data_IF_773772859412
#
_entry.id   IF_773772859412
#
_cell.length_a   1.000
_cell.length_b   1.000
_cell.length_c   1.000
_cell.angle_alpha   90.00
_cell.angle_beta   90.00
_cell.angle_gamma   90.00
#
_symmetry.space_group_name_H-M   'P 1'
#
loop_
_entity.id
_entity.type
_entity.pdbx_description
1 polymer ?
#
# COMPACT_ATOMS: atom_id res chain seq x y z
N UNK A 1 30.13 -36.40 -7.19
CA UNK A 1 30.05 -35.36 -6.63
C UNK A 1 29.91 -34.37 -6.87
N UNK A 2 28.91 -34.29 -7.65
CA UNK A 2 28.10 -33.05 -8.53
C UNK A 2 26.62 -32.57 -8.93
N UNK A 3 25.85 -33.79 -8.16
CA UNK A 3 24.59 -33.04 -7.96
C UNK A 3 23.79 -32.33 -7.37
N UNK A 4 24.40 -32.18 -6.10
CA UNK A 4 24.34 -30.85 -5.25
C UNK A 4 25.02 -29.70 -5.17
N UNK A 5 25.68 -29.54 -6.47
CA UNK A 5 26.29 -28.45 -6.80
C UNK A 5 25.15 -27.51 -8.17
N UNK A 6 24.62 -28.60 -8.56
CA UNK A 6 23.53 -27.67 -9.78
C UNK A 6 22.04 -27.18 -9.25
N UNK A 7 22.11 -27.99 -8.10
CA UNK A 7 20.54 -27.46 -7.59
C UNK A 7 20.75 -26.21 -6.62
N UNK A 8 21.91 -25.88 -6.08
CA UNK A 8 22.37 -24.94 -5.14
C UNK A 8 21.93 -23.60 -6.62
N UNK A 9 22.53 -23.91 -7.75
CA UNK A 9 22.89 -22.55 -8.35
C UNK A 9 21.57 -22.18 -9.04
N UNK A 10 20.76 -23.45 -9.41
CA UNK A 10 19.59 -23.39 -9.62
C UNK A 10 18.34 -22.41 -8.90
N UNK A 11 18.75 -22.90 -7.32
CA UNK A 11 18.32 -22.07 -5.96
C UNK A 11 18.71 -20.90 -6.23
N UNK A 12 19.93 -20.16 -6.44
CA UNK A 12 20.51 -19.18 -6.37
C UNK A 12 19.91 -18.03 -7.75
N UNK A 13 19.81 -18.62 -9.17
CA UNK A 13 19.62 -17.99 -9.90
C UNK A 13 18.01 -17.77 -9.67
N UNK A 14 16.96 -18.65 -8.99
CA UNK A 14 15.45 -18.30 -8.86
C UNK A 14 15.55 -17.31 -7.64
N UNK A 15 16.19 -17.46 -6.92
CA UNK A 15 16.21 -15.96 -6.17
C UNK A 15 16.64 -14.96 -6.84
N UNK A 16 17.57 -14.79 -6.96
CA UNK A 16 18.73 -13.86 -7.99
C UNK A 16 17.49 -12.92 -8.79
N UNK A 17 16.51 -13.70 -9.79
CA UNK A 17 15.82 -13.61 -10.78
C UNK A 17 14.51 -12.75 -9.92
N UNK A 18 13.97 -13.60 -8.68
CA UNK A 18 12.89 -12.73 -8.03
C UNK A 18 13.39 -11.51 -7.04
N UNK A 19 14.58 -11.32 -7.34
CA UNK A 19 15.31 -10.35 -6.53
C UNK A 19 15.35 -8.80 -7.53
N UNK A 20 15.41 -9.04 -8.72
CA UNK A 20 15.60 -7.98 -9.47
C UNK A 20 14.73 -7.15 -10.72
N UNK A 21 13.69 -8.00 -10.81
CA UNK A 21 12.72 -7.19 -11.38
C UNK A 21 12.06 -6.07 -10.33
N UNK A 22 11.99 -5.63 -10.97
CA UNK A 22 11.02 -4.20 -10.49
C UNK A 22 9.88 -4.61 -10.73
N UNK A 23 8.88 -5.29 -9.44
CA UNK A 23 7.52 -5.89 -10.15
C UNK A 23 6.68 -4.80 -10.13
N UNK A 24 5.97 -4.20 -10.66
CA UNK A 24 4.79 -3.28 -11.00
C UNK A 24 3.99 -3.82 -10.32
N UNK A 25 4.52 -3.13 -8.82
CA UNK A 25 3.26 -3.46 -7.45
C UNK A 25 2.49 -2.67 -7.75
N UNK A 26 1.37 -3.65 -7.81
CA UNK A 26 -0.13 -3.14 -8.27
C UNK A 26 -1.36 -3.26 -6.86
N UNK A 27 -1.63 -1.33 -6.77
CA UNK A 27 -2.16 -1.47 -5.74
C UNK A 27 -3.63 -0.56 -5.45
N UNK A 28 -4.55 -0.79 -4.66
CA UNK A 28 -6.02 -1.18 -5.16
C UNK A 28 -6.11 0.54 -4.67
N UNK A 29 -6.70 1.45 -5.84
CA UNK A 29 -6.92 2.95 -5.63
C UNK A 29 -8.20 3.25 -5.50
N UNK A 30 -8.49 3.64 -4.41
CA UNK A 30 -10.15 4.50 -4.53
C UNK A 30 -10.21 5.85 -3.55
N UNK A 31 -11.33 6.24 -3.40
CA UNK A 31 -10.91 7.62 -2.47
C UNK A 31 -12.20 7.51 -2.28
N UNK A 32 -13.15 7.85 -1.03
CA UNK A 32 -14.69 7.93 -0.29
C UNK A 32 -14.40 9.51 0.52
N UNK A 33 -15.60 9.83 0.71
CA UNK A 33 -15.94 10.74 1.85
C UNK A 33 -17.02 9.93 2.69
N UNK A 34 -17.74 8.90 1.94
CA UNK A 34 -18.94 8.62 2.60
C UNK A 34 -18.70 7.03 3.48
N UNK A 35 -17.83 6.41 2.76
CA UNK A 35 -17.62 5.28 3.48
C UNK A 35 -16.24 4.47 3.40
N UNK A 36 -15.54 3.62 4.18
CA UNK A 36 -14.60 2.48 3.47
C UNK A 36 -14.93 1.83 2.66
N UNK A 37 -16.29 1.10 2.97
CA UNK A 37 -17.17 -0.01 2.10
C UNK A 37 -17.38 0.51 0.63
N UNK A 38 -17.78 1.77 0.50
CA UNK A 38 -17.76 2.51 -0.83
C UNK A 38 -16.43 2.81 -1.92
N UNK A 39 -15.36 2.99 -0.88
CA UNK A 39 -13.99 3.14 -1.26
C UNK A 39 -13.53 2.19 -2.07
N UNK A 40 -13.72 0.64 -1.19
CA UNK A 40 -13.25 -0.42 -1.52
C UNK A 40 -14.12 -0.86 -2.70
N UNK A 41 -15.44 -0.90 -2.70
CA UNK A 41 -16.12 -1.22 -4.20
C UNK A 41 -16.10 -0.66 -5.72
N UNK A 42 -15.53 0.30 -5.35
CA UNK A 42 -14.91 1.60 -6.33
C UNK A 42 -13.62 1.26 -6.71
N UNK A 43 -13.01 0.36 -5.85
CA UNK A 43 -11.71 0.07 -5.84
C UNK A 43 -10.88 -0.09 -7.65
N UNK A 44 -10.15 0.44 -7.96
CA UNK A 44 -9.43 -0.12 -9.22
C UNK A 44 -8.10 -0.39 -8.69
N UNK A 45 -7.26 -1.66 -9.13
CA UNK A 45 -5.80 -1.65 -9.46
C UNK A 45 -5.14 -0.97 -10.19
N UNK A 46 -4.33 -0.07 -9.74
CA UNK A 46 -3.05 1.14 -9.99
C UNK A 46 -1.66 0.34 -9.89
N UNK A 47 -1.22 0.54 -11.28
CA UNK A 47 0.97 -0.08 -11.34
C UNK A 47 0.98 1.11 -10.82
N UNK A 48 2.13 0.78 -9.48
CA UNK A 48 2.83 1.77 -8.68
C UNK A 48 4.17 1.99 -9.75
N UNK A 49 4.20 3.04 -10.15
CA UNK A 49 5.75 2.95 -11.12
C UNK A 49 7.21 3.32 -10.50
N UNK A 50 6.95 3.03 -9.17
CA UNK A 50 8.60 3.28 -8.46
C UNK A 50 8.79 1.81 -7.85
N UNK A 51 10.25 1.82 -8.23
CA UNK A 51 10.59 0.43 -7.40
C UNK A 51 10.64 0.20 -5.87
N UNK A 52 10.53 1.33 -5.31
CA UNK A 52 10.22 1.61 -3.85
C UNK A 52 8.74 2.00 -3.28
N UNK A 53 7.67 1.34 -4.29
CA UNK A 53 6.19 1.43 -4.13
C UNK A 53 5.72 0.79 -2.64
N UNK A 54 4.91 0.96 -2.16
CA UNK A 54 4.06 0.36 -1.31
C UNK A 54 2.76 0.45 -1.30
N UNK A 55 1.37 -0.17 -0.86
CA UNK A 55 0.14 -0.11 -0.97
C UNK A 55 -0.39 0.82 0.37
N UNK A 56 -1.23 1.49 0.33
CA UNK A 56 -1.14 1.80 1.59
C UNK A 56 -2.86 2.52 1.86
N UNK A 57 -3.37 2.02 3.24
CA UNK A 57 -4.43 2.66 3.51
C UNK A 57 -4.34 3.96 4.00
N UNK A 58 -5.28 5.14 4.06
CA UNK A 58 -5.69 6.15 4.95
C UNK A 58 -6.56 6.66 5.28
N UNK A 59 -7.26 6.81 6.63
CA UNK A 59 -8.15 7.56 6.84
C UNK A 59 -7.74 8.33 7.84
N UNK A 60 -9.20 9.38 7.28
CA UNK A 60 -9.17 10.77 8.46
C UNK A 60 -10.22 11.02 8.73
N UNK A 61 -10.70 10.77 9.87
CA UNK A 61 -11.87 11.13 10.64
C UNK A 61 -11.76 12.50 10.98
N UNK A 62 -12.85 13.62 10.81
CA UNK A 62 -12.88 14.86 11.34
C UNK A 62 -14.18 15.40 12.18
N UNK A 63 -14.81 15.59 13.33
CA UNK A 63 -16.15 15.99 13.66
C UNK A 63 -16.69 16.81 12.42
N UNK A 64 -16.13 17.88 12.25
CA UNK A 64 -16.39 18.91 11.72
C UNK A 64 -16.93 18.93 9.97
N UNK A 65 -15.63 18.26 9.72
CA UNK A 65 -15.69 17.98 7.71
C UNK A 65 -16.19 16.20 7.69
N UNK A 66 -15.80 15.33 8.17
CA UNK A 66 -16.64 13.74 8.10
C UNK A 66 -15.25 13.36 7.74
N UNK A 67 -15.70 11.99 6.74
CA UNK A 67 -14.48 11.16 6.95
C UNK A 67 -14.07 10.93 5.48
N UNK A 68 -12.62 10.50 5.10
CA UNK A 68 -11.90 10.72 3.90
C UNK A 68 -11.13 9.45 3.94
N UNK A 69 -11.13 8.77 3.27
CA UNK A 69 -10.79 7.47 3.01
C UNK A 69 -10.42 7.12 1.97
N UNK A 70 -8.87 6.52 1.98
CA UNK A 70 -8.22 6.47 0.54
C UNK A 70 -6.89 5.23 1.02
N UNK A 71 -7.02 4.74 -0.26
CA UNK A 71 -6.06 3.96 -1.34
C UNK A 71 -5.38 4.19 -2.29
N UNK A 72 -4.17 3.97 -1.67
CA UNK A 72 -3.25 4.82 -3.01
C UNK A 72 -1.64 3.58 -2.90
N UNK A 73 -0.88 4.26 -4.04
CA UNK A 73 0.57 3.60 -4.03
C UNK A 73 1.17 4.62 -3.70
N UNK A 74 1.88 5.01 -2.17
CA UNK A 74 3.17 5.44 -2.04
C UNK A 74 4.60 5.01 -1.65
N UNK A 75 5.42 5.47 -0.81
CA UNK A 75 6.67 5.05 -0.10
C UNK A 75 6.89 4.86 0.77
N UNK A 76 7.64 4.08 1.54
CA UNK A 76 8.15 3.89 3.00
C UNK A 76 8.01 5.29 3.64
N UNK A 77 9.17 5.97 3.35
CA UNK A 77 8.84 7.29 3.77
C UNK A 77 7.66 7.98 4.12
N UNK A 78 6.85 8.24 2.83
CA UNK A 78 5.71 8.61 2.42
C UNK A 78 4.68 8.18 4.12
N UNK A 79 4.69 6.74 4.17
CA UNK A 79 3.93 6.13 5.14
C UNK A 79 4.44 6.77 6.53
N UNK A 80 5.42 6.32 6.90
CA UNK A 80 6.44 6.83 7.69
C UNK A 80 6.02 8.69 8.55
N UNK A 81 5.94 9.29 7.70
CA UNK A 81 5.40 10.51 7.64
C UNK A 81 3.92 11.15 8.29
N UNK A 82 2.98 9.73 7.59
CA UNK A 82 1.72 9.65 7.60
C UNK A 82 1.16 9.30 8.90
N UNK A 83 2.19 8.19 9.32
CA UNK A 83 1.59 7.75 10.42
C UNK A 83 2.42 8.70 11.59
N UNK A 84 3.30 9.56 11.25
CA UNK A 84 3.71 10.59 12.67
C UNK A 84 2.91 11.56 12.79
N UNK A 85 1.97 11.95 11.82
CA UNK A 85 1.04 12.88 11.53
C UNK A 85 -0.23 12.06 12.63
N UNK A 86 -0.58 11.49 12.15
CA UNK A 86 -1.91 10.52 12.58
C UNK A 86 -1.56 10.09 14.20
N UNK A 87 -0.47 10.08 14.58
CA UNK A 87 0.06 10.08 16.17
C UNK A 87 0.29 10.69 16.80
N UNK A 88 -0.47 12.41 16.25
CA UNK A 88 -0.45 13.22 16.76
C UNK A 88 -2.08 13.63 16.72
N UNK A 89 -2.43 14.21 18.53
CA UNK A 89 -3.79 14.41 18.57
C UNK A 89 -4.39 15.62 17.67
N UNK A 90 -4.49 15.95 16.64
CA UNK A 90 -5.39 17.06 15.82
C UNK A 90 -6.60 17.73 16.48
N UNK A 91 -6.70 19.08 17.51
CA UNK A 91 -7.79 19.54 17.39
C UNK A 91 -7.46 21.03 16.88
N UNK A 92 -8.52 21.17 16.24
CA UNK A 92 -8.97 22.61 15.71
C UNK A 92 -9.96 23.16 15.70
N UNK A 93 -10.09 24.66 15.66
CA UNK A 93 -11.53 25.30 15.50
C UNK A 93 -12.38 25.06 14.31
N UNK A 94 -11.20 24.98 13.28
CA UNK A 94 -11.35 24.71 11.85
C UNK A 94 -11.92 23.03 11.13
N UNK A 95 -11.63 22.15 12.18
CA UNK A 95 -11.75 20.88 11.31
C UNK A 95 -12.50 19.74 12.81
N UNK A 96 -12.43 20.99 14.29
CA UNK A 96 -12.59 20.09 15.05
C UNK A 96 -11.46 19.06 15.99
N UNK A 97 -12.56 17.76 16.50
CA UNK A 97 -11.31 16.32 16.87
C UNK A 97 -11.17 15.80 14.98
N UNK A 98 -9.97 15.37 15.04
CA UNK A 98 -9.57 15.08 14.14
C UNK A 98 -8.83 13.77 14.26
N UNK A 99 -9.70 11.99 14.07
CA UNK A 99 -8.53 11.16 14.17
C UNK A 99 -8.24 10.33 13.07
N UNK A 100 -7.34 9.79 13.08
CA UNK A 100 -6.63 9.25 11.60
C UNK A 100 -5.77 7.70 12.05
N UNK A 101 -5.75 7.26 10.80
CA UNK A 101 -4.97 5.66 10.77
C UNK A 101 -4.48 5.63 9.20
N UNK A 102 -3.32 5.15 9.60
CA UNK A 102 -2.28 4.64 7.91
C UNK A 102 -2.27 3.31 8.28
N UNK A 103 -2.07 2.24 7.25
CA UNK A 103 -1.63 1.05 7.80
C UNK A 103 -1.51 0.85 6.25
N UNK A 104 -0.03 -0.06 6.61
CA UNK A 104 0.12 -1.09 4.95
C UNK A 104 -1.13 -2.01 4.38
N UNK A 105 -1.27 -1.54 3.79
CA UNK A 105 -2.25 -3.03 2.54
C UNK A 105 -1.39 -3.91 1.75
N UNK A 106 -2.06 -4.78 1.29
CA UNK A 106 -1.64 -6.12 0.77
C UNK A 106 -2.06 -5.33 -0.93
N UNK A 107 -0.99 -6.00 -1.56
CA UNK A 107 -1.40 -5.60 -3.20
C UNK A 107 -2.64 -6.23 -3.84
N UNK A 108 -2.83 -5.27 -4.48
CA UNK A 108 -4.14 -6.06 -5.42
C UNK A 108 -3.79 -7.42 -6.30
N UNK A 109 -3.64 -8.52 -5.46
CA UNK A 109 -3.63 -9.66 -5.87
C UNK A 109 -3.10 -9.55 -7.19
N UNK A 110 -1.60 -10.21 -8.25
CA UNK A 110 -1.38 -10.15 -9.26
C UNK A 110 -2.18 -11.57 -9.36
N UNK A 111 -2.55 -11.63 -9.97
CA UNK A 111 -3.00 -12.54 -11.42
C UNK A 111 -1.90 -13.46 -11.83
N UNK A 112 -1.03 -13.73 -10.73
CA UNK A 112 -0.60 -15.03 -11.82
C UNK A 112 -0.50 -15.88 -12.65
N UNK A 113 -0.48 -15.47 -13.83
CA UNK A 113 -0.69 -16.15 -15.00
C UNK A 113 -0.05 -17.48 -14.96
N UNK A 114 -0.33 -18.26 -14.52
CA UNK A 114 -0.30 -19.90 -14.73
C UNK A 114 -0.56 -20.24 -16.04
N UNK A 115 0.43 -19.70 -16.95
CA UNK A 115 0.40 -20.07 -18.45
C UNK A 115 0.89 -21.62 -17.95
#
# INVERSE_FOLDING_TARGET
MDEFKMKRVAVFVVLLVFACKGENLRCLRCFSTVSAEDCLAGAKPKTCNNGESICLSHEIHSSMKGSRFVLTCGTRRHYQNLQKYCMKPQVSNRVGEVTCKTSLVAPAESEVFTK
#
